data_IF_331448249808
#
_entry.id   IF_331448249808
#
_cell.length_a   1.000
_cell.length_b   1.000
_cell.length_c   1.000
_cell.angle_alpha   90.00
_cell.angle_beta   90.00
_cell.angle_gamma   90.00
#
_symmetry.space_group_name_H-M   'P 1'
#
loop_
_entity.id
_entity.type
_entity.pdbx_description
1 polymer ?
#
# COMPACT_ATOMS: atom_id res chain seq x y z
N UNK A 1 -15.53 0.39 12.34
CA UNK A 1 -15.65 0.26 11.39
C UNK A 1 -14.38 -1.16 10.91
N UNK A 2 -14.72 -2.24 9.95
CA UNK A 2 -13.42 -3.24 9.88
C UNK A 2 -13.13 -2.87 8.50
N UNK A 3 -11.73 -2.91 8.70
CA UNK A 3 -10.33 -2.76 7.78
C UNK A 3 -10.95 -4.01 6.46
N UNK A 4 -10.77 -3.50 5.47
CA UNK A 4 -10.61 -4.13 4.18
C UNK A 4 -9.57 -5.96 4.73
N UNK A 5 -10.38 -6.78 4.52
CA UNK A 5 -9.95 -8.33 4.72
C UNK A 5 -9.72 -8.66 6.04
N UNK A 6 -10.28 -8.12 6.73
CA UNK A 6 -9.54 -8.12 8.48
C UNK A 6 -10.43 -9.45 9.01
N UNK A 7 -11.08 -9.82 8.36
CA UNK A 7 -12.17 -11.16 8.91
C UNK A 7 -12.52 -11.22 10.49
N UNK A 8 -11.68 -11.30 11.17
CA UNK A 8 -11.35 -11.04 12.55
C UNK A 8 -11.95 -10.02 13.34
N UNK A 9 -12.22 -9.12 12.62
CA UNK A 9 -12.85 -7.94 12.84
C UNK A 9 -14.57 -8.15 13.14
N UNK A 10 -14.77 -8.92 12.66
CA UNK A 10 -16.51 -9.28 12.87
C UNK A 10 -16.81 -10.45 12.79
N UNK A 11 -15.62 -11.57 13.73
CA UNK A 11 -15.37 -12.49 13.85
C UNK A 11 -16.89 -12.86 14.64
N UNK A 12 -18.13 -12.39 15.48
CA UNK A 12 -19.15 -12.78 15.96
C UNK A 12 -19.94 -12.91 14.61
N UNK A 13 -20.19 -12.03 13.46
CA UNK A 13 -20.98 -12.32 11.96
C UNK A 13 -20.71 -13.50 11.64
N UNK A 14 -19.18 -13.67 11.18
CA UNK A 14 -18.63 -14.55 11.10
C UNK A 14 -18.86 -16.35 11.31
N UNK A 15 -18.76 -16.33 12.87
CA UNK A 15 -19.45 -17.66 13.67
C UNK A 15 -20.41 -17.69 13.24
N UNK A 16 -21.50 -17.02 13.40
CA UNK A 16 -22.80 -17.05 13.71
C UNK A 16 -22.92 -17.53 12.05
N UNK A 17 -22.63 -17.54 10.90
CA UNK A 17 -22.68 -17.42 9.98
C UNK A 17 -22.45 -19.05 9.20
N UNK A 18 -21.11 -19.59 9.88
CA UNK A 18 -20.17 -20.52 10.19
C UNK A 18 -21.44 -21.71 10.72
N UNK A 19 -22.02 -21.27 11.54
CA UNK A 19 -23.20 -22.54 12.52
C UNK A 19 -24.28 -22.48 11.82
N UNK A 20 -24.82 -21.37 11.08
CA UNK A 20 -26.09 -21.16 10.12
C UNK A 20 -25.85 -22.32 9.14
N UNK A 21 -24.63 -22.14 8.29
CA UNK A 21 -24.09 -23.03 7.13
C UNK A 21 -23.89 -24.24 7.76
N UNK A 22 -23.06 -24.34 8.54
CA UNK A 22 -22.97 -26.19 8.92
C UNK A 22 -24.44 -26.66 9.55
N UNK A 23 -25.37 -26.05 10.10
CA UNK A 23 -26.67 -26.55 10.21
C UNK A 23 -27.61 -26.88 8.79
N UNK A 24 -27.63 -25.69 8.16
CA UNK A 24 -27.96 -25.92 6.72
C UNK A 24 -27.41 -27.00 5.52
N UNK A 25 -26.26 -27.72 6.01
CA UNK A 25 -25.77 -28.58 5.46
C UNK A 25 -26.50 -30.03 5.58
N UNK A 26 -26.87 -29.79 6.51
CA UNK A 26 -27.28 -30.96 7.17
C UNK A 26 -28.66 -31.48 6.36
N UNK A 27 -29.58 -30.65 6.53
CA UNK A 27 -31.34 -30.62 6.05
C UNK A 27 -31.14 -30.11 4.37
N UNK A 28 -30.34 -29.57 4.03
CA UNK A 28 -30.36 -28.98 2.25
C UNK A 28 -30.00 -30.58 1.39
N UNK A 29 -30.60 -31.10 0.46
CA UNK A 29 -31.03 -32.21 -0.17
C UNK A 29 -29.08 -32.15 -1.42
N UNK A 30 -28.52 -33.10 -1.46
CA UNK A 30 -27.14 -32.77 -2.37
C UNK A 30 -27.49 -32.05 -3.28
N UNK A 31 -28.70 -31.68 -4.26
CA UNK A 31 -28.73 -31.31 -4.95
C UNK A 31 -29.02 -29.44 -4.71
N UNK A 32 -28.99 -29.21 -3.80
CA UNK A 32 -28.86 -27.96 -3.39
C UNK A 32 -30.19 -27.14 -3.59
N UNK A 33 -31.40 -27.45 -3.85
CA UNK A 33 -32.12 -26.42 -4.55
C UNK A 33 -33.43 -26.36 -3.25
N UNK A 34 -33.49 -26.90 -2.35
CA UNK A 34 -34.45 -26.86 -1.58
C UNK A 34 -34.24 -25.96 0.00
N UNK A 35 -33.42 -24.65 -0.10
CA UNK A 35 -32.94 -24.39 1.10
C UNK A 35 -33.40 -23.64 1.33
N UNK A 36 -34.46 -23.16 1.00
CA UNK A 36 -35.85 -22.29 1.24
C UNK A 36 -37.22 -22.85 1.43
N UNK A 37 -37.59 -24.43 1.07
CA UNK A 37 -38.75 -24.63 1.13
C UNK A 37 -38.93 -25.88 1.84
N UNK A 38 -38.71 -26.94 2.67
CA UNK A 38 -38.47 -27.74 3.09
C UNK A 38 -39.19 -28.19 4.57
N UNK A 39 -38.88 -27.41 5.13
CA UNK A 39 -38.58 -27.48 6.95
C UNK A 39 -40.13 -26.87 7.38
N UNK A 40 -40.79 -25.90 6.87
CA UNK A 40 -41.63 -25.39 7.32
C UNK A 40 -41.91 -24.78 9.01
N UNK A 41 -40.62 -24.98 9.64
CA UNK A 41 -40.21 -25.08 10.96
C UNK A 41 -38.68 -24.68 11.12
N UNK A 42 -38.38 -24.18 12.39
CA UNK A 42 -37.30 -23.29 11.94
C UNK A 42 -36.01 -23.99 12.70
N UNK A 43 -34.86 -24.57 12.29
CA UNK A 43 -33.85 -25.62 12.59
C UNK A 43 -33.57 -25.64 14.13
N UNK A 44 -34.14 -24.63 15.17
CA UNK A 44 -33.95 -24.86 16.29
C UNK A 44 -35.32 -26.19 16.78
N UNK A 45 -36.54 -26.04 16.37
CA UNK A 45 -37.87 -26.76 16.30
C UNK A 45 -37.77 -27.94 15.87
N UNK A 46 -36.90 -28.07 14.53
CA UNK A 46 -36.51 -29.90 14.40
C UNK A 46 -35.43 -29.96 15.32
N UNK A 47 -34.54 -29.84 16.31
CA UNK A 47 -33.68 -30.01 16.89
C UNK A 47 -34.45 -29.92 18.24
N UNK A 48 -35.29 -29.32 18.65
CA UNK A 48 -35.33 -29.39 20.73
C UNK A 48 -37.13 -29.65 20.42
N UNK A 49 -37.78 -29.58 18.94
CA UNK A 49 -39.34 -30.39 19.25
C UNK A 49 -39.99 -29.16 19.53
N UNK A 50 -40.05 -28.32 19.56
CA UNK A 50 -40.82 -26.51 20.26
C UNK A 50 -40.17 -25.52 19.43
N UNK A 51 -40.70 -24.43 19.33
CA UNK A 51 -40.38 -23.05 19.25
C UNK A 51 -40.32 -22.03 20.33
N UNK A 52 -39.58 -21.98 20.68
CA UNK A 52 -39.25 -20.46 21.92
C UNK A 52 -39.97 -19.58 21.22
N UNK A 53 -40.97 -19.06 22.16
CA UNK A 53 -41.56 -17.69 22.03
C UNK A 53 -40.44 -16.83 22.70
N UNK A 54 -39.63 -16.36 21.47
CA UNK A 54 -38.84 -14.45 21.50
C UNK A 54 -39.34 -13.39 22.32
N UNK A 55 -40.29 -13.18 22.49
CA UNK A 55 -41.65 -12.49 23.21
C UNK A 55 -40.78 -12.80 24.37
N UNK A 56 -40.12 -11.85 25.51
CA UNK A 56 -40.03 -11.88 26.75
C UNK A 56 -41.01 -12.11 27.40
N UNK A 57 -41.48 -13.50 27.80
CA UNK A 57 -42.42 -13.52 28.89
C UNK A 57 -42.58 -12.28 29.72
N UNK A 58 -43.84 -11.66 28.89
CA UNK A 58 -44.48 -10.94 30.21
C UNK A 58 -44.75 -11.39 31.13
N UNK A 59 -44.23 -11.39 32.40
CA UNK A 59 -44.04 -11.90 33.73
C UNK A 59 -45.58 -11.78 33.58
N UNK A 60 -46.64 -12.46 33.41
CA UNK A 60 -48.04 -12.55 33.87
C UNK A 60 -47.68 -13.02 34.91
N UNK A 61 -48.25 -12.33 36.50
CA UNK A 61 -47.84 -13.53 37.75
C UNK A 61 -48.88 -14.77 37.44
N UNK A 62 -48.85 -15.92 37.62
CA UNK A 62 -49.37 -16.99 37.67
C UNK A 62 -49.61 -17.04 39.38
N UNK A 63 -50.93 -17.38 39.56
CA UNK A 63 -51.83 -17.97 40.37
C UNK A 63 -50.83 -19.06 41.52
N UNK A 64 -49.84 -19.53 40.43
CA UNK A 64 -49.50 -21.00 40.65
C UNK A 64 -47.51 -21.26 41.13
N UNK A 65 -48.02 -21.48 42.71
CA UNK A 65 -46.49 -21.60 43.63
C UNK A 65 -45.92 -22.54 42.87
N UNK A 66 -46.25 -23.41 42.16
CA UNK A 66 -45.23 -24.44 41.30
C UNK A 66 -44.86 -23.64 39.85
N UNK A 67 -45.05 -22.75 39.07
CA UNK A 67 -44.76 -22.23 38.50
C UNK A 67 -43.80 -20.97 38.22
N UNK A 68 -44.10 -20.59 39.71
CA UNK A 68 -42.55 -19.20 40.05
C UNK A 68 -41.75 -19.99 40.35
N UNK A 69 -42.01 -20.86 41.48
CA UNK A 69 -40.19 -21.78 41.88
C UNK A 69 -39.89 -22.30 40.40
N UNK A 70 -40.09 -22.54 39.21
CA UNK A 70 -39.61 -23.15 37.91
C UNK A 70 -39.16 -22.04 37.60
N UNK A 71 -39.45 -20.89 37.68
CA UNK A 71 -39.53 -19.83 36.93
C UNK A 71 -38.61 -19.06 37.65
N UNK A 72 -37.95 -19.09 38.98
CA UNK A 72 -36.81 -18.40 39.89
C UNK A 72 -35.47 -19.56 39.45
N UNK A 73 -35.89 -20.96 39.63
CA UNK A 73 -35.08 -22.26 39.13
C UNK A 73 -34.15 -22.21 37.75
N UNK A 74 -35.53 -21.13 36.87
CA UNK A 74 -34.83 -20.78 35.70
C UNK A 74 -33.70 -19.62 35.94
N UNK A 75 -34.28 -19.01 36.41
CA UNK A 75 -33.31 -18.26 36.35
C UNK A 75 -32.20 -17.58 37.00
N UNK A 76 -32.12 -18.50 38.26
CA UNK A 76 -30.43 -18.84 38.82
C UNK A 76 -30.23 -19.61 37.55
N UNK A 77 -30.75 -20.76 36.94
CA UNK A 77 -29.53 -21.36 36.50
C UNK A 77 -28.79 -20.71 34.90
N UNK A 78 -30.07 -19.92 34.14
CA UNK A 78 -29.36 -18.94 33.30
C UNK A 78 -28.18 -17.83 34.14
N UNK A 79 -28.61 -16.93 35.39
CA UNK A 79 -27.52 -16.04 36.06
C UNK A 79 -26.22 -17.19 36.38
N UNK A 80 -26.27 -18.50 36.92
CA UNK A 80 -25.32 -19.20 37.19
C UNK A 80 -24.23 -19.51 35.62
N UNK A 81 -24.99 -19.56 34.81
CA UNK A 81 -24.50 -19.95 33.00
C UNK A 81 -23.59 -18.94 32.18
N UNK A 82 -24.45 -17.71 32.72
CA UNK A 82 -24.09 -16.47 32.31
C UNK A 82 -22.90 -16.49 33.36
N UNK A 83 -22.50 -16.49 34.31
CA UNK A 83 -21.44 -16.31 35.28
C UNK A 83 -20.53 -17.16 35.10
N UNK A 84 -20.67 -18.13 34.62
CA UNK A 84 -19.72 -19.89 34.28
C UNK A 84 -19.44 -18.96 32.43
N UNK A 85 -20.06 -18.63 31.76
CA UNK A 85 -19.95 -18.22 30.58
C UNK A 85 -18.92 -17.28 30.74
N UNK A 86 -19.51 -16.28 31.15
CA UNK A 86 -17.98 -15.19 31.65
C UNK A 86 -17.08 -15.69 31.68
N UNK A 87 -16.34 -16.55 32.56
CA UNK A 87 -15.14 -17.11 33.14
C UNK A 87 -14.72 -18.32 32.59
N UNK A 88 -15.26 -19.11 31.91
CA UNK A 88 -14.94 -19.29 30.15
C UNK A 88 -14.17 -18.63 29.23
N UNK A 89 -14.93 -17.45 29.01
CA UNK A 89 -14.58 -16.33 27.95
C UNK A 89 -13.47 -15.72 28.12
N UNK A 90 -13.03 -15.06 29.58
CA UNK A 90 -11.46 -14.97 30.20
C UNK A 90 -10.96 -15.69 29.98
N UNK A 91 -11.11 -17.46 30.13
CA UNK A 91 -9.75 -18.74 29.96
C UNK A 91 -9.79 -18.48 28.64
N UNK A 92 -10.50 -18.69 27.80
CA UNK A 92 -10.62 -18.50 26.65
C UNK A 92 -9.66 -17.50 25.52
N UNK A 93 -9.89 -16.38 25.89
CA UNK A 93 -9.03 -14.89 26.06
C UNK A 93 -7.75 -15.11 26.18
N UNK A 94 -7.64 -15.70 27.46
CA UNK A 94 -6.38 -15.43 28.04
C UNK A 94 -5.03 -17.42 27.18
N UNK A 95 -5.91 -18.34 26.95
CA UNK A 95 -5.33 -19.63 26.42
C UNK A 95 -5.14 -18.97 24.65
N UNK A 96 -5.69 -18.15 24.05
CA UNK A 96 -5.34 -17.47 22.77
C UNK A 96 -4.23 -16.29 22.74
N UNK A 97 -4.34 -15.70 23.68
CA UNK A 97 -3.27 -14.68 24.15
C UNK A 97 -1.91 -15.42 23.68
N UNK A 98 -1.84 -16.35 24.79
CA UNK A 98 -0.48 -17.49 24.89
C UNK A 98 0.29 -17.87 24.01
N UNK A 99 -0.46 -17.28 22.40
CA UNK A 99 0.02 -17.57 21.52
C UNK A 99 0.16 -16.50 20.27
N UNK A 100 -0.32 -15.07 20.85
CA UNK A 100 -0.35 -13.92 20.38
C UNK A 100 1.36 -13.42 20.98
N UNK A 101 1.90 -12.24 20.14
CA UNK A 101 3.47 -12.00 20.00
C UNK A 101 2.67 -10.77 20.49
N UNK A 102 3.19 -9.55 21.44
CA UNK A 102 3.25 -8.31 21.43
C UNK A 102 3.43 -7.74 19.80
N UNK A 103 2.54 -6.53 19.53
CA UNK A 103 2.39 -5.81 18.88
C UNK A 103 3.21 -4.97 18.27
N UNK A 104 3.81 -5.24 17.08
CA UNK A 104 4.97 -4.15 16.78
C UNK A 104 4.31 -2.57 16.73
N UNK A 105 5.17 -1.95 17.49
CA UNK A 105 5.07 -0.27 17.50
C UNK A 105 5.52 0.28 16.23
N UNK A 106 4.29 0.66 15.41
CA UNK A 106 5.26 1.34 14.02
C UNK A 106 4.49 2.42 14.49
N UNK A 107 5.83 3.99 13.86
CA UNK A 107 5.06 5.07 13.86
C UNK A 107 5.10 5.98 12.53
N UNK A 108 4.62 7.21 12.87
CA UNK A 108 4.12 7.85 11.51
C UNK A 108 5.57 8.06 10.77
N UNK A 109 5.74 7.98 9.78
CA UNK A 109 7.07 8.51 8.62
C UNK A 109 7.43 6.68 8.87
N UNK A 110 7.38 5.27 9.75
CA UNK A 110 8.10 4.63 9.40
C UNK A 110 8.09 3.76 7.66
N UNK A 111 8.58 3.26 6.97
CA UNK A 111 8.75 2.67 5.94
C UNK A 111 7.96 1.27 6.15
N UNK A 112 6.67 0.71 5.65
CA UNK A 112 6.78 -0.55 5.80
C UNK A 112 5.72 -1.20 4.43
N UNK A 113 6.21 -2.65 4.10
CA UNK A 113 5.78 -3.60 3.42
C UNK A 113 4.09 -3.88 3.67
N UNK A 114 3.23 -4.12 2.44
CA UNK A 114 2.15 -4.71 2.72
C UNK A 114 2.16 -6.06 2.29
N UNK A 115 1.35 -7.17 2.75
CA UNK A 115 1.13 -8.77 2.68
C UNK A 115 0.02 -8.37 0.88
N UNK A 116 0.88 -8.87 0.05
CA UNK A 116 -0.06 -9.27 -1.44
C UNK A 116 -0.92 -10.04 -1.27
N UNK A 117 -1.51 -11.11 -0.60
CA UNK A 117 -2.56 -12.09 -0.32
C UNK A 117 -3.74 -11.17 -1.05
N UNK A 118 -4.24 -10.32 -0.13
CA UNK A 118 -5.39 -9.54 -1.11
C UNK A 118 -5.35 -8.95 -2.81
N UNK A 119 -3.71 -8.55 -2.97
CA UNK A 119 -3.96 -8.09 -4.04
C UNK A 119 -3.37 -9.40 -5.25
N UNK A 120 -2.88 -10.25 -4.88
CA UNK A 120 -3.32 -11.69 -5.32
C UNK A 120 -4.61 -12.46 -5.31
N UNK A 121 -5.48 -12.20 -4.76
CA UNK A 121 -6.87 -12.68 -4.51
C UNK A 121 -7.59 -11.76 -5.96
N UNK A 122 -7.49 -10.18 -5.66
CA UNK A 122 -8.52 -9.54 -6.63
C UNK A 122 -7.72 -10.02 -7.82
N UNK A 123 -6.95 -10.12 -8.42
CA UNK A 123 -6.28 -10.52 -9.36
C UNK A 123 -6.61 -11.85 -10.13
N UNK A 124 -6.75 -12.67 -9.22
CA UNK A 124 -7.56 -14.00 -9.52
C UNK A 124 -9.01 -13.92 -9.92
N UNK A 125 -9.71 -12.84 -8.94
CA UNK A 125 -11.15 -12.97 -9.54
C UNK A 125 -11.29 -12.14 -10.93
N UNK A 126 -10.49 -11.47 -10.61
CA UNK A 126 -11.07 -10.31 -12.02
C UNK A 126 -10.43 -11.04 -13.13
N UNK A 127 -9.69 -11.84 -13.62
CA UNK A 127 -8.76 -11.53 -14.82
C UNK A 127 -9.98 -13.10 -15.36
N UNK A 128 -10.79 -13.97 -14.65
CA UNK A 128 -11.50 -15.46 -14.68
C UNK A 128 -10.86 -16.41 -15.44
N UNK A 129 -9.74 -16.11 -16.24
CA UNK A 129 -8.68 -16.81 -17.30
C UNK A 129 -7.74 -17.80 -16.43
N UNK A 130 -8.27 -18.02 -15.12
CA UNK A 130 -6.82 -19.03 -14.75
C UNK A 130 -6.24 -18.58 -14.39
N UNK A 131 -5.19 -17.64 -14.02
CA UNK A 131 -4.16 -16.97 -14.84
C UNK A 131 -3.48 -17.30 -13.30
N UNK A 132 -2.32 -17.77 -13.13
CA UNK A 132 -2.06 -18.25 -11.58
C UNK A 132 -0.76 -17.28 -11.29
N UNK A 133 -0.85 -16.35 -10.09
CA UNK A 133 -0.63 -15.57 -9.31
C UNK A 133 0.77 -16.13 -8.75
N UNK A 134 0.96 -17.02 -9.31
CA UNK A 134 2.38 -17.89 -8.71
C UNK A 134 3.72 -17.13 -8.41
N UNK A 135 3.58 -15.54 -9.13
CA UNK A 135 4.93 -15.10 -9.59
C UNK A 135 4.69 -13.14 -8.87
N UNK A 136 3.76 -13.29 -8.10
CA UNK A 136 3.19 -12.11 -7.44
C UNK A 136 4.11 -11.87 -6.30
N UNK A 137 4.78 -10.83 -5.89
CA UNK A 137 5.56 -10.52 -4.75
C UNK A 137 4.83 -11.24 -3.65
N UNK A 138 5.18 -11.48 -2.65
CA UNK A 138 4.58 -11.68 -1.37
C UNK A 138 4.43 -10.20 -0.60
N UNK A 139 4.99 -9.32 -0.72
CA UNK A 139 5.06 -8.24 -0.06
C UNK A 139 5.32 -6.71 -0.90
N UNK A 140 4.36 -6.08 -0.97
CA UNK A 140 4.24 -4.80 -1.75
C UNK A 140 4.92 -3.64 -1.01
N UNK A 141 5.37 -2.37 -2.07
CA UNK A 141 6.33 -1.38 -1.49
C UNK A 141 7.44 -1.78 -1.02
N UNK A 142 8.29 -0.35 -0.39
CA UNK A 142 8.00 0.11 0.69
C UNK A 142 6.86 1.66 0.64
N UNK A 143 6.19 1.32 1.85
CA UNK A 143 4.93 2.64 1.88
C UNK A 143 5.24 3.57 3.52
N UNK A 144 5.14 4.60 3.01
CA UNK A 144 5.68 5.32 4.27
C UNK A 144 3.69 5.55 5.22
N UNK A 145 3.82 5.03 6.53
CA UNK A 145 3.02 5.83 7.29
C UNK A 145 2.63 7.16 7.27
N UNK A 146 1.39 7.45 7.04
CA UNK A 146 1.06 8.88 7.05
C UNK A 146 0.29 8.58 8.67
N UNK A 147 -0.96 7.72 9.02
CA UNK A 147 -1.43 7.80 10.52
C UNK A 147 -1.12 6.91 11.14
N UNK A 148 -0.58 6.62 12.60
CA UNK A 148 -1.16 5.72 13.20
C UNK A 148 -2.02 5.77 13.87
N UNK A 149 -2.64 4.66 14.25
CA UNK A 149 -4.24 4.31 15.03
C UNK A 149 -3.28 3.31 16.10
N UNK A 150 -2.45 3.47 17.04
CA UNK A 150 -2.10 2.13 17.64
C UNK A 150 -3.06 1.57 18.56
N UNK A 151 -4.22 2.59 18.96
CA UNK A 151 -5.35 1.80 19.59
C UNK A 151 -6.45 0.98 19.30
N UNK A 152 -6.43 0.62 17.75
CA UNK A 152 -7.15 -0.01 16.95
C UNK A 152 -6.23 -1.28 16.51
N UNK A 153 -4.89 -0.89 15.87
CA UNK A 153 -3.88 -1.45 15.89
C UNK A 153 -3.90 -0.93 14.09
N UNK A 154 -4.13 -0.23 13.60
CA UNK A 154 -4.74 -0.04 12.14
C UNK A 154 -3.81 1.51 11.84
N UNK A 155 -3.00 1.50 10.20
CA UNK A 155 -2.34 2.36 10.10
C UNK A 155 -2.45 2.69 8.56
N UNK A 156 -2.84 4.47 8.25
CA UNK A 156 -2.86 4.79 6.67
C UNK A 156 -1.47 5.04 6.22
N UNK A 157 -1.52 4.35 4.99
CA UNK A 157 -0.39 3.92 4.29
C UNK A 157 -0.73 5.40 3.03
N UNK A 158 0.90 6.16 2.33
CA UNK A 158 0.82 6.43 1.92
C UNK A 158 0.81 5.68 0.59
N UNK A 159 -0.33 5.36 -0.23
CA UNK A 159 -0.51 4.09 -1.34
C UNK A 159 -0.24 5.10 -2.70
N UNK A 160 0.80 4.48 -3.78
CA UNK A 160 0.67 4.92 -5.33
C UNK A 160 -0.65 5.14 -5.69
N UNK A 161 -0.21 6.28 -6.63
CA UNK A 161 -1.54 6.96 -7.04
C UNK A 161 -2.53 6.00 -7.91
N UNK A 162 -1.40 4.99 -8.58
CA UNK A 162 -2.49 3.72 -9.12
C UNK A 162 -2.90 2.94 -8.25
N UNK A 163 -2.89 2.71 -6.73
CA UNK A 163 -3.62 1.82 -6.27
C UNK A 163 -4.34 1.92 -5.73
N UNK A 164 -5.63 1.42 -6.62
CA UNK A 164 -7.13 1.34 -6.09
C UNK A 164 -7.30 0.60 -5.15
N UNK A 165 -6.30 0.32 -3.78
CA UNK A 165 -6.88 -0.08 -2.64
C UNK A 165 -6.97 0.61 -1.12
N UNK A 166 -7.85 0.19 -0.55
CA UNK A 166 -7.93 1.56 0.52
C UNK A 166 -6.77 1.50 1.58
N UNK A 167 -6.26 2.50 1.52
CA UNK A 167 -5.23 3.08 1.96
C UNK A 167 -4.54 2.85 4.01
N UNK A 168 -5.90 2.31 4.10
CA UNK A 168 -6.15 1.44 5.79
C UNK A 168 -5.76 0.33 6.33
N UNK A 169 -4.88 -0.14 6.55
CA UNK A 169 -4.55 -1.76 7.16
C UNK A 169 -4.09 -1.63 8.61
N UNK A 170 -4.47 -3.35 8.78
CA UNK A 170 -4.33 -3.58 10.29
C UNK A 170 -2.83 -4.15 10.19
N UNK A 171 -2.41 -4.01 11.27
CA UNK A 171 -1.03 -4.06 11.39
C UNK A 171 -0.44 -5.78 11.02
N UNK A 172 -1.39 -6.97 11.34
CA UNK A 172 -1.27 -8.38 10.86
C UNK A 172 -1.01 -8.40 9.45
N UNK A 173 -0.84 -7.31 8.98
CA UNK A 173 -0.87 -7.03 7.27
C UNK A 173 0.56 -6.33 6.88
N UNK A 174 1.35 -5.87 7.54
CA UNK A 174 2.09 -4.88 7.89
C UNK A 174 3.56 -5.32 8.22
N UNK A 175 4.67 -5.56 7.46
CA UNK A 175 5.73 -5.47 8.20
C UNK A 175 6.96 -4.23 7.44
N UNK A 176 7.75 -4.46 9.01
CA UNK A 176 8.56 -3.28 9.21
C UNK A 176 9.26 -3.99 7.34
N UNK A 177 9.84 -2.06 6.60
CA UNK A 177 11.14 -2.26 5.49
C UNK A 177 12.27 -2.09 6.14
N UNK A 178 13.05 -2.92 6.29
CA UNK A 178 14.30 -3.02 6.25
C UNK A 178 14.95 -2.25 4.97
N UNK A 179 16.12 -1.31 4.54
CA UNK A 179 16.89 -1.38 3.82
C UNK A 179 17.69 -2.28 3.93
N UNK A 180 18.18 -2.66 2.23
CA UNK A 180 19.04 -3.45 1.97
C UNK A 180 20.55 -2.74 2.28
N UNK A 181 20.94 -3.10 3.62
CA UNK A 181 22.42 -2.35 3.89
C UNK A 181 23.63 -3.13 2.59
N UNK A 182 24.26 -2.44 1.89
CA UNK A 182 25.46 -2.49 1.29
C UNK A 182 26.40 -3.34 2.31
N UNK A 183 26.78 -2.40 3.33
CA UNK A 183 27.37 -3.33 3.66
C UNK A 183 28.19 -4.34 4.18
N UNK A 184 26.42 -5.10 4.44
CA UNK A 184 26.49 -6.01 5.09
C UNK A 184 26.60 -7.43 4.15
N UNK A 185 26.87 -7.25 2.59
CA UNK A 185 26.56 -8.24 1.96
C UNK A 185 27.55 -7.86 0.52
N UNK A 186 29.05 -7.70 0.81
CA UNK A 186 29.66 -6.96 -0.23
C UNK A 186 29.76 -8.38 -1.26
N UNK A 187 29.60 -9.21 -1.20
CA UNK A 187 29.35 -10.38 -2.30
C UNK A 187 28.36 -10.33 -3.07
N UNK A 188 27.40 -9.28 -3.09
CA UNK A 188 26.25 -9.25 -3.59
C UNK A 188 26.37 -8.11 -5.00
N UNK A 189 27.81 -7.38 -5.28
CA UNK A 189 28.03 -6.80 -6.15
C UNK A 189 27.52 -7.51 -7.29
N UNK A 190 27.04 -7.02 -8.51
CA UNK A 190 26.16 -7.49 -9.39
C UNK A 190 27.44 -7.72 -10.51
N UNK A 191 28.18 -8.71 -10.82
CA UNK A 191 29.21 -8.48 -11.81
C UNK A 191 29.75 -7.42 -12.91
N UNK A 192 30.26 -6.65 -12.49
CA UNK A 192 30.55 -5.47 -13.78
C UNK A 192 30.28 -5.75 -15.24
N UNK A 193 29.23 -5.15 -15.64
CA UNK A 193 29.60 -5.30 -17.06
C UNK A 193 30.90 -5.30 -17.83
N UNK A 194 31.02 -6.55 -18.52
CA UNK A 194 32.77 -6.30 -19.16
C UNK A 194 32.83 -5.70 -20.42
N UNK A 195 33.70 -5.82 -20.48
CA UNK A 195 33.85 -4.86 -22.46
C UNK A 195 33.33 -5.97 -23.29
N UNK A 196 32.79 -5.19 -24.07
CA UNK A 196 31.79 -5.52 -25.51
C UNK A 196 32.74 -5.69 -26.31
N UNK A 197 32.90 -6.62 -26.70
CA UNK A 197 33.76 -6.75 -27.86
C UNK A 197 33.55 -6.41 -29.23
N UNK A 198 33.37 -5.98 -29.82
CA UNK A 198 33.43 -4.90 -31.33
C UNK A 198 34.58 -4.60 -32.16
N UNK A 199 34.11 -5.72 -33.33
CA UNK A 199 35.42 -5.65 -34.39
C UNK A 199 36.97 -5.87 -33.56
N UNK A 200 37.25 -6.68 -32.44
CA UNK A 200 38.62 -7.17 -31.82
C UNK A 200 38.76 -5.97 -31.21
N UNK A 201 37.99 -4.67 -30.94
CA UNK A 201 38.20 -3.47 -29.58
C UNK A 201 37.30 -3.89 -28.25
N UNK A 202 38.00 -3.40 -27.03
CA UNK A 202 37.18 -3.44 -26.25
C UNK A 202 36.19 -2.15 -25.78
N UNK A 203 34.96 -2.41 -25.65
CA UNK A 203 34.27 -1.20 -25.62
C UNK A 203 33.43 -1.14 -24.33
N UNK A 204 32.92 0.11 -23.84
CA UNK A 204 32.37 -0.24 -22.46
C UNK A 204 31.13 0.95 -22.82
N UNK A 205 30.00 0.69 -22.16
CA UNK A 205 28.45 0.80 -22.18
C UNK A 205 28.77 2.11 -21.94
N UNK A 206 28.37 3.66 -22.01
CA UNK A 206 28.30 5.46 -21.52
C UNK A 206 27.15 5.25 -20.91
N UNK A 207 26.83 4.92 -19.66
CA UNK A 207 25.48 5.80 -18.82
C UNK A 207 25.22 7.11 -19.51
N UNK A 208 26.62 8.52 -18.70
CA UNK A 208 25.76 9.32 -19.11
C UNK A 208 27.34 10.01 -19.17
N UNK A 209 27.65 11.79 -19.58
CA UNK A 209 28.33 12.41 -19.97
C UNK A 209 28.11 13.48 -18.64
N UNK A 210 29.12 13.15 -17.51
CA UNK A 210 29.17 14.70 -16.68
C UNK A 210 29.75 16.31 -17.50
N UNK A 211 30.57 15.71 -17.62
CA UNK A 211 31.24 17.33 -17.60
C UNK A 211 32.43 17.15 -19.10
N UNK A 212 32.59 18.40 -19.59
CA UNK A 212 33.34 18.57 -20.68
C UNK A 212 34.48 19.53 -20.68
N UNK A 213 35.76 19.34 -20.86
CA UNK A 213 36.80 20.46 -21.16
C UNK A 213 38.05 19.94 -22.29
N UNK A 214 38.29 21.18 -22.24
CA UNK A 214 39.76 21.84 -23.34
C UNK A 214 39.01 22.20 -25.15
N UNK A 215 39.31 22.74 -26.28
CA UNK A 215 38.83 23.18 -26.83
C UNK A 215 39.68 22.27 -28.18
N UNK A 216 38.26 22.41 -29.42
CA UNK A 216 39.31 21.72 -30.57
C UNK A 216 39.52 20.64 -30.73
N UNK A 217 40.52 20.44 -31.14
CA UNK A 217 41.42 18.92 -31.09
C UNK A 217 42.04 18.26 -29.50
N UNK A 218 41.74 18.48 -28.57
CA UNK A 218 42.24 18.72 -27.15
C UNK A 218 40.57 18.57 -26.60
N UNK A 219 39.37 18.27 -26.99
CA UNK A 219 38.26 17.89 -26.42
C UNK A 219 37.92 16.72 -25.68
N UNK A 220 37.69 17.11 -24.36
CA UNK A 220 37.42 15.86 -24.10
C UNK A 220 36.37 15.31 -23.21
N UNK A 221 35.51 14.59 -22.66
CA UNK A 221 34.39 14.53 -22.24
C UNK A 221 34.66 13.37 -20.75
N UNK A 222 34.09 14.07 -20.14
CA UNK A 222 33.97 12.79 -18.58
C UNK A 222 33.02 12.32 -18.49
N UNK A 223 33.30 10.68 -18.54
CA UNK A 223 32.01 9.65 -19.22
C UNK A 223 32.17 8.96 -17.73
N UNK A 224 31.05 8.97 -17.34
CA UNK A 224 30.31 8.01 -16.31
C UNK A 224 30.22 6.51 -17.09
N UNK A 225 30.60 5.00 -16.98
CA UNK A 225 30.36 3.74 -17.66
C UNK A 225 29.36 3.33 -16.30
N UNK A 226 28.13 2.66 -17.59
CA UNK A 226 27.02 2.02 -16.98
C UNK A 226 27.53 1.13 -16.04
N UNK A 227 27.40 1.05 -14.71
CA UNK A 227 27.09 0.08 -13.53
C UNK A 227 28.53 -0.33 -13.25
N UNK A 228 29.52 0.86 -12.91
CA UNK A 228 30.44 1.22 -12.25
C UNK A 228 30.10 3.03 -11.38
N UNK A 229 30.95 2.92 -10.43
CA UNK A 229 30.77 3.82 -8.84
C UNK A 229 31.48 5.23 -10.09
N UNK A 230 31.12 5.93 -8.88
CA UNK A 230 31.32 7.78 -9.46
C UNK A 230 32.70 8.06 -9.76
N UNK A 231 33.45 6.91 -8.61
CA UNK A 231 35.14 7.21 -9.10
C UNK A 231 36.14 6.67 -9.46
N UNK A 232 34.97 5.72 -10.78
CA UNK A 232 35.46 5.31 -12.26
C UNK A 232 35.29 5.52 -12.87
N UNK A 233 35.15 7.08 -12.73
CA UNK A 233 34.80 8.36 -14.07
C UNK A 233 36.38 8.33 -14.89
N UNK A 234 36.07 8.35 -16.46
CA UNK A 234 37.09 8.43 -17.08
C UNK A 234 37.31 9.93 -18.46
N UNK A 235 37.90 10.20 -18.02
CA UNK A 235 38.10 11.68 -19.37
C UNK A 235 38.60 10.70 -20.85
N UNK A 236 37.49 10.70 -21.69
CA UNK A 236 37.28 10.01 -22.84
C UNK A 236 37.59 11.18 -24.09
N UNK A 237 37.99 10.84 -25.19
CA UNK A 237 38.20 12.10 -26.32
C UNK A 237 37.06 11.32 -27.27
N UNK A 238 36.33 12.70 -27.46
CA UNK A 238 35.56 13.09 -28.71
C UNK A 238 35.14 11.36 -29.94
N UNK A 239 36.39 10.92 -29.97
CA UNK A 239 36.60 9.67 -30.82
C UNK A 239 35.59 8.23 -30.46
N UNK A 240 35.87 8.59 -29.08
CA UNK A 240 35.43 7.23 -28.03
C UNK A 240 33.80 7.37 -28.13
N UNK A 241 33.36 8.77 -27.89
CA UNK A 241 31.77 8.79 -27.47
C UNK A 241 30.97 9.70 -28.12
N UNK A 242 31.69 9.89 -30.00
CA UNK A 242 30.76 10.16 -31.21
C UNK A 242 29.54 9.80 -31.36
N UNK A 243 29.41 8.20 -31.18
CA UNK A 243 28.42 7.68 -31.63
C UNK A 243 27.37 6.82 -30.77
N UNK A 244 27.78 8.05 -29.39
CA UNK A 244 27.00 7.25 -27.92
C UNK A 244 25.73 8.10 -27.94
N UNK A 245 24.21 7.47 -27.61
CA UNK A 245 23.17 8.34 -27.08
C UNK A 245 23.75 9.27 -25.75
N UNK A 246 24.49 9.11 -25.39
CA UNK A 246 24.98 10.19 -24.10
C UNK A 246 25.43 11.17 -24.65
N UNK A 247 26.40 10.99 -25.80
CA UNK A 247 26.56 12.71 -26.27
C UNK A 247 25.90 13.09 -27.07
N UNK A 248 24.87 12.71 -27.74
CA UNK A 248 23.85 13.32 -28.09
C UNK A 248 22.72 14.38 -26.96
N UNK A 249 22.49 13.12 -25.97
CA UNK A 249 22.19 13.79 -24.74
C UNK A 249 22.36 15.17 -24.11
N UNK A 250 23.69 15.13 -23.62
CA UNK A 250 25.04 16.55 -23.74
C UNK A 250 24.47 17.15 -24.56
N UNK A 251 25.08 17.63 -25.99
CA UNK A 251 24.48 18.40 -26.67
C UNK A 251 23.64 19.23 -26.42
N UNK A 252 22.04 18.13 -26.74
CA UNK A 252 21.28 18.55 -26.34
C UNK A 252 20.95 19.26 -25.67
N UNK A 253 21.28 19.16 -24.14
CA UNK A 253 20.94 20.02 -22.87
C UNK A 253 21.87 21.27 -22.88
N UNK A 254 23.13 21.18 -23.31
CA UNK A 254 23.97 22.71 -23.92
C UNK A 254 23.53 23.20 -25.34
N UNK A 255 22.62 22.89 -26.17
CA UNK A 255 21.75 23.85 -26.97
C UNK A 255 20.57 24.04 -26.66
N UNK A 256 20.31 23.62 -25.47
CA UNK A 256 19.24 24.44 -24.58
C UNK A 256 19.61 25.35 -23.56
N UNK A 257 20.44 25.14 -22.84
CA UNK A 257 21.04 26.19 -22.15
C UNK A 257 21.88 27.43 -22.49
N UNK A 258 22.16 27.55 -23.82
CA UNK A 258 22.92 28.41 -24.66
C UNK A 258 21.40 29.18 -25.23
N UNK A 259 20.33 28.84 -25.69
CA UNK A 259 19.52 29.04 -26.16
C UNK A 259 18.79 30.13 -25.02
N UNK A 260 18.66 29.46 -23.66
CA UNK A 260 18.32 30.38 -22.67
C UNK A 260 19.11 31.15 -21.95
N UNK A 261 20.35 31.60 -22.26
CA UNK A 261 21.48 32.29 -22.14
C UNK A 261 21.73 33.54 -23.14
N UNK A 262 21.06 33.26 -24.72
CA UNK A 262 21.08 34.11 -26.05
C UNK A 262 19.57 35.13 -26.07
N UNK A 263 18.75 35.04 -24.93
CA UNK A 263 17.58 35.60 -25.40
C UNK A 263 17.55 37.55 -24.28
N UNK A 264 18.58 37.88 -23.75
CA UNK A 264 18.76 38.93 -23.03
C UNK A 264 20.32 39.84 -23.63
N UNK A 265 19.49 40.03 -24.86
CA UNK A 265 20.07 40.81 -25.76
C UNK A 265 19.61 42.46 -26.56
N UNK A 266 19.30 43.61 -26.14
CA UNK A 266 19.61 45.02 -26.36
C UNK A 266 18.26 45.22 -27.30
N UNK A 267 17.50 45.97 -26.45
CA UNK A 267 16.55 47.08 -27.09
C UNK A 267 17.16 48.13 -26.20
N UNK A 268 17.95 48.91 -26.94
CA UNK A 268 17.84 50.63 -26.22
C UNK A 268 17.25 51.07 -27.52
N UNK A 269 16.42 51.63 -26.94
CA UNK A 269 15.68 52.68 -27.90
C UNK A 269 16.48 53.91 -28.20
N UNK A 270 16.84 55.06 -29.19
CA UNK A 270 17.64 55.83 -29.44
C UNK A 270 16.54 56.98 -29.84
N UNK A 271 16.19 57.48 -28.91
CA UNK A 271 15.37 58.90 -28.66
C UNK A 271 16.40 60.11 -29.41
N UNK A 272 16.52 60.45 -30.61
CA UNK A 272 16.89 61.72 -31.11
C UNK A 272 16.07 62.84 -30.53
N UNK A 273 16.53 63.87 -29.63
CA UNK A 273 16.51 65.29 -30.03
C UNK A 273 16.67 66.06 -31.25
N UNK A 274 15.59 67.09 -31.61
CA UNK A 274 15.86 67.83 -31.68
C UNK A 274 14.50 68.46 -32.87
N UNK A 275 13.28 69.59 -32.16
CA UNK A 275 13.34 70.97 -32.77
C UNK A 275 12.56 71.86 -32.15
N UNK A 276 13.30 73.11 -32.25
CA UNK A 276 13.03 74.49 -31.85
C UNK A 276 11.88 74.70 -30.72
N UNK A 277 12.22 75.44 -29.92
CA UNK A 277 12.09 76.99 -29.78
C UNK A 277 10.34 77.55 -29.81
N UNK A 278 9.89 78.35 -28.59
CA UNK A 278 9.04 78.87 -29.06
C UNK A 278 8.00 79.07 -27.56
N UNK A 279 8.60 80.21 -26.41
CA UNK A 279 7.94 81.35 -25.85
C UNK A 279 6.21 81.36 -24.99
N UNK A 280 6.50 81.65 -24.05
CA UNK A 280 5.39 81.82 -22.87
C UNK A 280 4.72 80.73 -22.48
N UNK A 281 4.44 80.81 -20.99
CA UNK A 281 4.38 82.10 -20.29
C UNK A 281 3.05 82.07 -19.01
N UNK A 282 4.10 81.51 -17.78
CA UNK A 282 2.56 81.73 -16.83
C UNK A 282 1.75 80.90 -16.31
N UNK A 283 1.83 80.37 -14.86
CA UNK A 283 0.96 80.00 -13.84
C UNK A 283 -0.23 78.71 -13.99
N UNK A 284 -0.98 77.99 -13.56
CA UNK A 284 -0.75 77.84 -11.76
C UNK A 284 -1.34 76.16 -11.54
N UNK A 285 -0.71 76.45 -10.32
CA UNK A 285 -0.92 75.29 -8.99
C UNK A 285 -2.23 75.43 -9.25
N UNK A 286 -2.49 74.02 -9.09
CA UNK A 286 -3.42 72.96 -8.27
C UNK A 286 -3.39 71.48 -8.37
#
# INVERSE_FOLDING_TARGET
MSTEFHPETDGRSEQTNKTVIQVLRQYVSRQQKDWNVSTGKTPFELVVGFTPSLSPCLSTPSNLPAVDSLLDERNMKIKETREMLAVWKVRQAEQANKRRLDEETLATGDLVLVDSRDQRMRYKLKHGDGRAAKLFPQWDGPFEIVEAFPDTSTYRLQLTHDDKSHPVFHISKLTRYNPNDTDNVPSRELPRPGPIDVDGEDEFEVETIVDEKGEGRRLRYLVKWRGYPDTEKGWEPLANVKDTEALKRWKGRERQVLALQGGEGCETDSLTTEISGGHGGHVVIE
#
